data_IF_013408117518
#
_entry.id   IF_013408117518
#
_cell.length_a   1.000
_cell.length_b   1.000
_cell.length_c   1.000
_cell.angle_alpha   90.00
_cell.angle_beta   90.00
_cell.angle_gamma   90.00
#
_symmetry.space_group_name_H-M   'P 1'
#
loop_
_entity.id
_entity.type
_entity.pdbx_description
1 polymer ?
#
# COMPACT_ATOMS: atom_id res chain seq x y z
N UNK A 1 -14.33 -2.21 12.67
CA UNK A 1 -13.76 -0.86 13.36
C UNK A 1 -14.39 0.34 12.26
N UNK A 2 -14.91 1.98 12.91
CA UNK A 2 -15.72 2.78 11.74
C UNK A 2 -14.57 3.55 11.89
N UNK A 3 -14.29 4.82 11.47
CA UNK A 3 -13.19 5.98 11.95
C UNK A 3 -13.93 6.51 13.35
N UNK A 4 -14.79 6.72 14.02
CA UNK A 4 -15.01 6.57 15.28
C UNK A 4 -14.04 6.11 16.21
N UNK A 5 -14.39 4.69 15.89
CA UNK A 5 -13.55 4.23 17.07
C UNK A 5 -11.69 4.32 16.39
N UNK A 6 -11.44 4.15 15.54
CA UNK A 6 -10.05 4.46 14.71
C UNK A 6 -9.57 5.43 16.01
N UNK A 7 -10.06 6.96 15.34
CA UNK A 7 -9.97 8.30 16.22
C UNK A 7 -9.45 7.66 17.49
N UNK A 8 -10.77 7.56 18.65
CA UNK A 8 -10.38 7.08 19.84
C UNK A 8 -9.16 6.38 19.92
N UNK A 9 -9.11 5.35 19.56
CA UNK A 9 -8.37 4.53 19.66
C UNK A 9 -6.54 5.03 19.09
N UNK A 10 -6.90 6.42 18.66
CA UNK A 10 -5.79 7.20 18.17
C UNK A 10 -5.11 8.35 19.52
N UNK A 11 -6.26 8.32 19.51
CA UNK A 11 -5.82 9.43 21.21
C UNK A 11 -5.76 8.79 21.99
N UNK A 12 -6.31 8.13 22.61
CA UNK A 12 -5.97 6.83 23.59
C UNK A 12 -4.44 6.56 23.61
N UNK A 13 -3.90 5.71 22.50
CA UNK A 13 -2.60 5.32 22.27
C UNK A 13 -1.99 6.72 22.41
N UNK A 14 -2.11 7.94 21.88
CA UNK A 14 -1.37 9.09 21.75
C UNK A 14 -1.08 9.50 23.57
N UNK A 15 -2.16 9.51 24.15
CA UNK A 15 -2.16 9.61 25.74
C UNK A 15 -1.33 8.91 26.60
N UNK A 16 -1.40 7.63 26.47
CA UNK A 16 -0.80 6.47 27.12
C UNK A 16 0.32 6.18 26.62
N UNK A 17 0.70 6.08 25.44
CA UNK A 17 2.18 6.04 24.64
C UNK A 17 2.73 6.82 24.67
N UNK A 18 2.87 8.54 24.38
CA UNK A 18 3.49 9.44 24.18
C UNK A 18 3.28 10.64 25.40
N UNK A 19 2.18 10.62 26.54
CA UNK A 19 2.02 11.43 27.17
C UNK A 19 1.63 12.87 26.62
N UNK A 20 0.97 12.85 25.74
CA UNK A 20 0.27 13.90 24.64
C UNK A 20 -0.85 13.54 23.53
N UNK A 21 -1.59 14.66 23.84
CA UNK A 21 -2.92 14.57 23.10
C UNK A 21 -2.86 14.86 21.62
N UNK A 22 -3.24 13.74 20.45
CA UNK A 22 -3.72 13.58 19.16
C UNK A 22 -4.80 14.82 18.71
N UNK A 23 -4.74 16.11 18.41
CA UNK A 23 -5.25 17.01 18.03
C UNK A 23 -6.11 16.73 16.95
N UNK A 24 -5.60 16.31 15.77
CA UNK A 24 -5.80 15.93 14.35
C UNK A 24 -6.80 15.06 14.38
N UNK A 25 -6.99 14.89 12.84
CA UNK A 25 -7.91 13.74 12.73
C UNK A 25 -7.35 12.49 12.26
N UNK A 26 -7.94 11.38 12.26
CA UNK A 26 -7.54 9.81 11.70
C UNK A 26 -8.94 9.45 10.87
N UNK A 27 -8.66 8.57 9.91
CA UNK A 27 -9.47 7.98 8.98
C UNK A 27 -8.76 7.13 8.42
N UNK A 28 -10.06 6.28 8.27
CA UNK A 28 -9.29 4.57 7.24
C UNK A 28 -9.26 5.28 5.80
N UNK A 29 -8.35 5.20 4.96
CA UNK A 29 -8.15 5.30 3.83
C UNK A 29 -7.94 4.51 2.81
N UNK A 30 -8.87 3.90 2.07
CA UNK A 30 -8.93 2.48 1.00
C UNK A 30 -7.61 2.80 -0.40
N UNK A 31 -7.39 3.80 -0.32
CA UNK A 31 -6.78 4.14 -2.05
C UNK A 31 -5.11 3.76 -1.06
N UNK A 32 -4.76 3.88 0.06
CA UNK A 32 -3.31 3.07 0.63
C UNK A 32 -3.61 1.71 0.05
N UNK A 33 -2.64 1.50 -0.81
CA UNK A 33 -1.99 0.23 -1.43
C UNK A 33 -1.05 -0.50 -1.27
N UNK A 34 -0.51 -0.08 -0.74
CA UNK A 34 0.71 -0.38 -0.40
C UNK A 34 1.53 -0.50 1.06
N UNK A 35 1.30 0.83 1.62
CA UNK A 35 1.42 1.29 2.79
C UNK A 35 0.68 1.09 4.24
N UNK A 36 0.65 1.13 5.08
CA UNK A 36 0.21 0.86 6.27
C UNK A 36 -0.54 1.67 6.62
N UNK A 37 0.24 3.09 6.99
CA UNK A 37 -0.46 4.40 7.30
C UNK A 37 0.24 5.36 6.90
N UNK A 38 -0.01 6.44 6.78
CA UNK A 38 0.64 7.65 6.37
C UNK A 38 0.12 8.91 7.11
N UNK A 39 1.09 9.17 7.22
CA UNK A 39 1.13 10.86 8.50
C UNK A 39 0.98 12.18 7.09
N UNK A 40 -0.36 13.07 7.47
CA UNK A 40 0.03 14.26 6.33
C UNK A 40 0.34 15.64 6.96
N UNK A 41 1.67 16.11 6.36
CA UNK A 41 2.21 16.62 6.90
C UNK A 41 1.91 18.39 6.72
N UNK A 42 0.59 18.50 5.90
CA UNK A 42 0.46 19.96 5.53
C UNK A 42 -0.87 20.06 6.64
N UNK A 43 -1.59 19.32 7.08
CA UNK A 43 -3.06 18.65 7.74
C UNK A 43 -3.06 18.08 9.18
N UNK A 44 -1.71 17.52 9.38
CA UNK A 44 -1.40 16.65 10.81
C UNK A 44 -2.19 16.04 10.64
N UNK A 45 -3.32 15.23 9.93
CA UNK A 45 -4.07 13.85 9.88
C UNK A 45 -3.18 13.08 9.87
N UNK A 46 -3.59 11.68 10.01
CA UNK A 46 -3.18 10.54 9.71
C UNK A 46 -4.11 9.13 9.29
N UNK A 47 -4.00 8.86 7.93
CA UNK A 47 -4.33 7.89 7.14
C UNK A 47 -4.05 6.66 7.40
N UNK A 48 -4.86 6.09 8.07
CA UNK A 48 -4.96 4.20 7.92
C UNK A 48 -5.42 3.84 7.26
N UNK A 49 -4.72 2.53 6.73
CA UNK A 49 -4.91 1.41 5.62
C UNK A 49 -5.83 0.63 5.96
N UNK A 50 -7.15 -0.10 6.02
CA UNK A 50 -7.99 -0.38 6.24
C UNK A 50 -7.60 -1.92 6.34
N UNK A 51 -7.18 -1.99 5.31
CA UNK A 51 -6.15 -3.42 5.03
C UNK A 51 -5.57 -4.28 6.13
N UNK A 52 -4.91 -3.29 7.28
CA UNK A 52 -3.84 -3.32 8.18
C UNK A 52 -4.92 -4.26 9.40
N UNK A 53 -5.84 -3.77 9.56
CA UNK A 53 -6.89 -4.56 10.17
C UNK A 53 -7.63 -5.76 9.85
N UNK A 54 -7.93 -6.14 8.76
CA UNK A 54 -8.64 -6.82 8.11
C UNK A 54 -8.17 -8.19 6.80
N UNK A 55 -6.90 -8.01 7.16
CA UNK A 55 -5.59 -9.06 6.52
C UNK A 55 -4.84 -9.59 8.18
N UNK A 56 -4.91 -8.45 9.03
CA UNK A 56 -3.84 -8.57 9.86
C UNK A 56 -4.58 -8.54 11.44
N UNK A 57 -3.86 -8.44 12.38
CA UNK A 57 -4.51 -8.41 14.12
C UNK A 57 -4.14 -6.64 14.37
N UNK A 58 -5.39 -6.57 15.88
CA UNK A 58 -4.69 -5.22 16.21
C UNK A 58 -3.37 -4.86 16.52
N UNK A 59 -2.99 -5.92 16.60
CA UNK A 59 -1.10 -5.63 17.28
C UNK A 59 -0.54 -4.90 15.91
N UNK A 60 -1.17 -5.37 14.51
CA UNK A 60 -0.29 -5.04 13.46
C UNK A 60 -0.96 -3.43 13.25
N UNK A 61 -1.91 -3.38 13.93
CA UNK A 61 -2.82 -1.94 13.69
C UNK A 61 -2.05 -1.28 14.83
N UNK A 62 -1.79 -1.53 15.62
CA UNK A 62 -1.81 -0.29 16.89
C UNK A 62 -0.37 -0.24 16.54
N UNK A 63 1.01 -0.95 16.46
CA UNK A 63 2.28 -0.67 15.61
C UNK A 63 2.10 0.26 14.51
N UNK A 64 1.48 0.41 13.69
CA UNK A 64 1.37 1.32 12.42
C UNK A 64 0.48 2.50 12.92
N UNK A 65 0.09 2.58 13.67
CA UNK A 65 -0.68 4.00 14.14
C UNK A 65 0.39 4.39 15.33
N UNK A 66 1.00 3.78 15.95
CA UNK A 66 2.38 4.13 16.93
C UNK A 66 3.19 4.80 16.12
N UNK A 67 4.00 4.19 15.20
CA UNK A 67 4.48 4.84 13.84
C UNK A 67 4.29 6.11 13.28
N UNK A 68 2.70 6.15 12.93
CA UNK A 68 2.61 7.31 12.40
C UNK A 68 2.57 8.91 13.66
N UNK A 69 1.73 8.44 14.84
CA UNK A 69 2.21 9.03 16.11
C UNK A 69 3.24 9.67 16.27
N UNK A 70 4.43 8.62 16.27
CA UNK A 70 5.61 9.26 15.97
C UNK A 70 6.46 10.57 15.62
N UNK A 71 5.70 10.05 14.32
CA UNK A 71 6.39 11.21 13.03
C UNK A 71 4.74 12.75 13.29
N UNK A 72 3.49 12.32 13.77
CA UNK A 72 2.93 13.22 14.16
C UNK A 72 3.97 14.15 15.65
N UNK A 73 4.08 13.47 16.80
CA UNK A 73 4.74 14.21 17.71
C UNK A 73 6.04 14.90 17.72
N UNK A 74 6.61 14.19 16.54
CA UNK A 74 7.88 15.03 16.39
C UNK A 74 7.57 15.92 15.60
N UNK A 75 6.85 16.14 14.56
CA UNK A 75 6.97 17.25 13.36
C UNK A 75 6.41 18.04 14.14
N UNK A 76 4.75 18.29 15.06
CA UNK A 76 4.55 18.97 15.81
C UNK A 76 5.39 20.08 16.64
N UNK A 77 6.69 19.13 17.19
CA UNK A 77 7.39 19.71 18.16
C UNK A 77 8.75 20.74 17.14
N UNK A 78 8.57 20.15 15.88
CA UNK A 78 9.66 21.03 15.25
C UNK A 78 10.91 19.69 15.47
N UNK A 79 10.74 18.78 15.64
CA UNK A 79 11.73 17.81 15.88
C UNK A 79 12.14 16.68 14.51
N UNK A 80 13.05 16.56 13.97
CA UNK A 80 13.77 15.65 13.10
C UNK A 80 12.38 14.33 13.05
N UNK A 81 11.41 14.38 11.90
CA UNK A 81 10.98 13.29 12.23
C UNK A 81 10.81 11.93 10.98
N UNK A 82 12.03 12.14 10.24
CA UNK A 82 12.31 11.02 9.03
C UNK A 82 12.56 10.29 9.82
N UNK A 83 12.19 8.97 9.03
CA UNK A 83 13.22 7.21 9.01
C UNK A 83 14.33 7.10 9.16
N UNK A 84 15.13 8.18 8.61
CA UNK A 84 16.67 8.32 9.18
C UNK A 84 16.87 8.82 10.16
N UNK A 85 16.25 9.53 10.75
CA UNK A 85 16.36 10.42 11.65
C UNK A 85 16.44 9.46 13.30
N UNK A 86 17.64 10.40 13.82
CA UNK A 86 17.67 9.40 15.52
C UNK A 86 16.85 9.58 16.57
N UNK A 87 15.98 10.29 16.53
CA UNK A 87 14.88 10.67 17.35
C UNK A 87 13.69 10.05 16.52
N UNK A 88 13.50 9.88 15.34
CA UNK A 88 12.69 8.89 14.90
C UNK A 88 12.67 7.63 15.39
N UNK A 89 14.21 6.94 15.29
CA UNK A 89 13.98 5.90 15.44
C UNK A 89 14.13 5.31 17.25
N UNK A 90 15.04 6.67 18.17
CA UNK A 90 14.64 6.49 19.41
C UNK A 90 13.16 6.37 20.22
N UNK A 91 12.02 6.88 19.47
CA UNK A 91 11.11 7.10 19.72
C UNK A 91 9.87 6.02 19.72
N UNK A 92 10.21 5.79 18.22
CA UNK A 92 9.38 4.50 18.14
C UNK A 92 10.16 3.51 18.42
N UNK A 93 11.32 3.32 18.74
CA UNK A 93 11.70 1.72 19.66
C UNK A 93 10.82 2.17 21.48
N UNK A 94 10.79 3.43 21.46
CA UNK A 94 10.63 3.68 23.13
C UNK A 94 8.89 3.04 23.61
N UNK A 95 8.17 3.40 22.18
CA UNK A 95 6.47 3.27 22.09
C UNK A 95 6.18 1.67 21.49
N UNK A 96 7.71 0.95 21.37
CA UNK A 96 7.44 -0.20 20.76
C UNK A 96 6.54 -0.09 19.21
N UNK A 97 7.10 0.91 18.54
CA UNK A 97 6.08 1.29 17.15
C UNK A 97 6.76 0.03 15.70
N UNK A 98 5.99 -0.16 15.02
CA UNK A 98 5.93 -1.19 13.76
C UNK A 98 7.36 0.07 13.05
N UNK A 99 8.41 -0.61 12.87
CA UNK A 99 9.28 -0.03 11.23
C UNK A 99 8.81 -0.26 10.00
N UNK A 100 7.95 -1.26 10.11
CA UNK A 100 7.47 -1.65 8.23
C UNK A 100 6.38 -2.15 8.50
N UNK A 101 5.26 -1.68 7.99
CA UNK A 101 4.16 -2.54 7.63
C UNK A 101 4.24 -3.98 7.26
N UNK A 102 3.48 -4.60 7.88
CA UNK A 102 3.70 -6.24 7.06
C UNK A 102 3.14 -6.08 5.59
N UNK A 103 3.50 -6.59 4.62
CA UNK A 103 3.43 -6.78 3.15
C UNK A 103 1.92 -6.95 2.85
N UNK A 104 0.88 -6.48 2.87
CA UNK A 104 -0.69 -6.88 2.25
C UNK A 104 -0.48 -7.72 1.27
N UNK A 105 -0.72 -8.50 1.25
CA UNK A 105 -0.96 -10.11 -0.03
C UNK A 105 -1.69 -9.58 -0.91
N UNK A 106 -1.07 -8.85 -2.43
CA UNK A 106 -1.81 -8.33 -3.38
C UNK A 106 -2.45 -9.49 -3.16
N UNK A 107 -3.94 -8.99 -3.51
CA UNK A 107 -5.12 -10.00 -4.11
C UNK A 107 -4.38 -10.36 -5.50
N UNK A 108 -3.86 -11.24 -6.26
CA UNK A 108 -4.23 -11.25 -7.33
C UNK A 108 -4.71 -10.83 -8.43
N UNK A 109 -4.37 -9.13 -8.44
CA UNK A 109 -5.03 -8.95 -9.14
C UNK A 109 -4.81 -9.60 -10.99
N UNK A 110 -5.68 -10.05 -11.35
CA UNK A 110 -6.03 -10.49 -12.43
C UNK A 110 -5.30 -10.02 -13.61
N UNK A 111 -4.22 -10.19 -14.21
CA UNK A 111 -3.43 -9.09 -15.18
C UNK A 111 -4.34 -9.48 -16.13
N UNK A 112 -5.06 -8.50 -17.01
CA UNK A 112 -5.61 -8.37 -17.91
C UNK A 112 -4.07 -8.54 -19.27
N UNK A 113 -4.31 -9.21 -20.18
CA UNK A 113 -3.43 -9.83 -21.52
C UNK A 113 -4.21 -9.11 -22.07
N UNK A 114 -4.02 -9.29 -23.58
CA UNK A 114 -4.22 -9.16 -25.00
C UNK A 114 -3.36 -10.40 -25.94
N UNK A 115 -4.09 -11.53 -25.88
CA UNK A 115 -3.83 -12.21 -26.69
C UNK A 115 -3.76 -11.94 -28.31
N UNK A 116 -2.86 -12.44 -28.73
CA UNK A 116 -2.61 -12.27 -30.33
C UNK A 116 -1.80 -13.75 -30.69
N UNK A 117 -2.25 -14.05 -32.16
CA UNK A 117 -1.97 -15.25 -32.79
C UNK A 117 -1.03 -15.14 -34.16
N UNK A 118 -0.22 -15.42 -34.07
CA UNK A 118 0.12 -15.34 -36.04
C UNK A 118 -0.22 -16.28 -36.29
N UNK A 119 0.36 -16.43 -38.15
CA UNK A 119 -0.18 -17.45 -38.66
C UNK A 119 0.27 -19.02 -38.74
N UNK A 120 1.65 -18.96 -38.13
CA UNK A 120 2.17 -20.28 -37.62
C UNK A 120 1.89 -20.77 -36.24
N UNK A 121 0.58 -20.22 -35.46
CA UNK A 121 -0.26 -20.26 -34.58
C UNK A 121 0.50 -20.02 -32.81
N UNK A 122 1.78 -19.69 -32.85
CA UNK A 122 2.40 -18.87 -31.84
C UNK A 122 1.53 -17.60 -31.16
N UNK A 123 1.46 -18.22 -29.56
CA UNK A 123 0.63 -17.43 -28.98
C UNK A 123 1.28 -16.23 -28.30
N UNK A 124 0.96 -14.75 -28.42
CA UNK A 124 1.90 -13.72 -27.98
C UNK A 124 1.03 -13.26 -26.72
N UNK A 125 0.95 -13.21 -25.77
CA UNK A 125 0.46 -12.13 -24.20
C UNK A 125 1.31 -10.49 -24.13
N UNK A 126 0.40 -9.84 -24.32
CA UNK A 126 0.33 -8.42 -23.91
C UNK A 126 -0.25 -8.05 -23.51
N UNK A 127 0.36 -6.75 -21.75
CA UNK A 127 -0.17 -6.28 -21.03
C UNK A 127 -0.84 -5.02 -21.68
N UNK A 128 -0.51 -4.25 -22.97
CA UNK A 128 -0.68 -3.56 -23.55
C UNK A 128 -1.19 -3.77 -24.93
N UNK A 129 -2.46 -3.04 -25.32
CA UNK A 129 -2.56 -3.33 -26.83
C UNK A 129 -1.47 -3.02 -28.15
N UNK A 130 -1.44 -3.86 -28.58
CA UNK A 130 -0.17 -3.49 -29.59
C UNK A 130 -0.86 -3.27 -31.15
N UNK A 131 0.04 -2.38 -31.75
CA UNK A 131 -0.68 -2.28 -33.01
C UNK A 131 -0.14 -3.66 -34.11
N UNK A 132 -1.01 -4.20 -34.84
CA UNK A 132 -0.50 -5.49 -35.49
C UNK A 132 -0.04 -4.79 -36.99
N UNK A 133 -0.37 -3.90 -37.39
CA UNK A 133 0.32 -3.15 -38.62
C UNK A 133 1.62 -3.25 -38.70
N UNK A 134 2.19 -2.53 -37.66
CA UNK A 134 3.41 -2.53 -37.30
C UNK A 134 4.41 -3.37 -36.45
N UNK A 135 3.61 -4.34 -35.66
CA UNK A 135 3.94 -5.32 -34.78
C UNK A 135 3.90 -6.34 -35.80
N UNK A 136 5.24 -7.55 -35.82
CA UNK A 136 5.17 -9.03 -36.21
C UNK A 136 5.25 -10.31 -35.08
N UNK A 137 5.19 -11.19 -35.46
CA UNK A 137 5.56 -12.28 -34.65
C UNK A 137 7.34 -12.41 -34.30
N UNK A 138 7.65 -12.29 -33.07
CA UNK A 138 8.91 -12.31 -32.70
C UNK A 138 9.96 -13.53 -33.23
N UNK A 139 8.92 -14.56 -33.39
CA UNK A 139 9.73 -15.83 -34.18
C UNK A 139 9.70 -16.41 -35.23
N UNK A 140 8.67 -16.11 -36.04
CA UNK A 140 8.77 -16.51 -36.93
C UNK A 140 8.43 -15.08 -38.28
N UNK A 141 8.21 -14.26 -37.49
CA UNK A 141 7.83 -12.58 -38.38
C UNK A 141 6.58 -12.73 -38.89
N UNK A 142 5.61 -13.45 -38.93
CA UNK A 142 4.59 -13.51 -39.68
C UNK A 142 3.77 -12.37 -38.95
N UNK A 143 2.04 -12.11 -40.10
CA UNK A 143 1.20 -10.99 -39.16
C UNK A 143 0.67 -11.62 -37.54
N UNK A 144 0.68 -10.84 -37.26
CA UNK A 144 -0.11 -10.93 -35.84
C UNK A 144 -1.79 -10.86 -36.20
N UNK A 145 -2.58 -11.43 -35.25
CA UNK A 145 -4.18 -10.99 -35.47
C UNK A 145 -4.17 -11.14 -34.10
N UNK A 146 -5.28 -9.86 -33.41
CA UNK A 146 -5.57 -9.81 -32.61
C UNK A 146 -6.71 -11.44 -32.11
N UNK A 147 -6.97 -12.19 -30.86
CA UNK A 147 -7.78 -13.07 -30.66
C UNK A 147 -8.70 -12.88 -29.58
N UNK A 148 -8.36 -12.75 -28.60
CA UNK A 148 -9.12 -11.90 -27.44
C UNK A 148 -8.13 -10.98 -26.50
N UNK A 149 -8.80 -10.34 -25.60
CA UNK A 149 -8.65 -9.86 -24.13
C UNK A 149 -9.03 -10.78 -23.09
N UNK A 150 -8.17 -11.41 -22.55
CA UNK A 150 -8.46 -12.45 -21.15
C UNK A 150 -7.60 -12.04 -20.22
N UNK A 151 -7.89 -12.53 -18.96
CA UNK A 151 -7.40 -12.77 -17.62
C UNK A 151 -6.63 -13.98 -17.43
N UNK A 152 -5.72 -13.89 -17.38
CA UNK A 152 -4.37 -15.09 -17.00
C UNK A 152 -4.27 -15.53 -15.70
N UNK A 153 -5.17 -16.59 -15.19
CA UNK A 153 -4.83 -17.30 -13.84
C UNK A 153 -3.67 -17.84 -14.20
N UNK A 154 -2.96 -17.11 -13.32
CA UNK A 154 -1.73 -17.92 -12.64
C UNK A 154 -1.68 -19.60 -11.99
N UNK A 155 -2.60 -19.86 -12.19
CA UNK A 155 -3.07 -21.65 -11.72
C UNK A 155 -2.72 -22.54 -12.41
N UNK A 156 -1.41 -22.59 -14.14
CA UNK A 156 -1.31 -23.67 -14.51
C UNK A 156 0.22 -23.55 -14.25
N UNK A 157 1.27 -24.34 -13.88
CA UNK A 157 2.34 -24.92 -13.38
C UNK A 157 2.20 -26.22 -12.46
#
# INVERSE_FOLDING_TARGET
MTNQELQQLVEQISLEQFCQPFEHKTRFNKRLRTTGGRYLLATHDIEINPLMLSQFDLNNLTGIIKHELVHYHLHTRHLPHMHRDKEFKQLLKQVDGLRYAPRISKVQSQKKYWLYVCEKGHKIYRQRRINTARFVCGDCKTALKLVRYDYLNNNQN
#
